data_IF_451170416695
#
_entry.id   IF_451170416695
#
_cell.length_a   1.000
_cell.length_b   1.000
_cell.length_c   1.000
_cell.angle_alpha   90.00
_cell.angle_beta   90.00
_cell.angle_gamma   90.00
#
_symmetry.space_group_name_H-M   'P 1'
#
loop_
_entity.id
_entity.type
_entity.pdbx_description
1 polymer ?
#
# COMPACT_ATOMS: atom_id res chain seq x y z
N UNK A 1 4.90 -50.22 35.40
CA UNK A 1 5.27 -48.37 35.70
C UNK A 1 5.60 -47.95 33.94
N UNK A 2 4.77 -47.53 33.14
CA UNK A 2 4.98 -46.68 31.97
C UNK A 2 3.99 -45.72 31.64
N UNK A 3 3.99 -44.97 32.17
CA UNK A 3 3.23 -43.43 32.11
C UNK A 3 3.71 -42.38 31.69
N UNK A 4 5.24 -42.42 30.95
CA UNK A 4 6.16 -41.12 29.95
C UNK A 4 6.12 -40.98 28.77
N UNK A 5 5.57 -42.46 28.11
CA UNK A 5 5.57 -42.63 26.43
C UNK A 5 4.49 -41.71 25.97
N UNK A 6 3.14 -41.28 26.74
CA UNK A 6 1.92 -40.52 26.02
C UNK A 6 2.23 -39.14 26.22
N UNK A 7 2.60 -38.48 27.18
CA UNK A 7 2.80 -37.19 27.40
C UNK A 7 3.88 -36.48 26.53
N UNK A 8 4.84 -37.31 25.79
CA UNK A 8 5.82 -36.39 25.08
C UNK A 8 4.74 -36.58 23.59
N UNK A 9 4.40 -37.66 23.29
CA UNK A 9 3.27 -37.45 21.70
C UNK A 9 2.49 -35.91 21.58
N UNK A 10 1.98 -36.01 22.50
CA UNK A 10 0.90 -34.44 22.63
C UNK A 10 1.42 -33.73 22.71
N UNK A 11 2.57 -33.27 23.14
CA UNK A 11 3.64 -31.63 23.42
C UNK A 11 4.28 -31.38 21.85
N UNK A 12 3.90 -32.49 21.15
CA UNK A 12 4.48 -32.24 19.74
C UNK A 12 3.38 -31.74 18.52
N UNK A 13 2.15 -32.69 19.04
CA UNK A 13 0.92 -32.20 17.93
C UNK A 13 0.78 -31.08 17.89
N UNK A 14 0.65 -30.60 19.12
CA UNK A 14 0.43 -28.86 19.71
C UNK A 14 1.32 -27.79 19.17
N UNK A 15 2.27 -28.21 18.81
CA UNK A 15 3.12 -27.22 17.70
C UNK A 15 3.38 -27.11 16.62
N UNK A 16 2.69 -28.12 16.06
CA UNK A 16 2.43 -28.47 14.71
C UNK A 16 0.91 -27.35 13.66
N UNK A 17 0.21 -26.74 15.29
CA UNK A 17 -0.51 -25.74 14.31
C UNK A 17 -0.81 -24.40 14.71
N UNK A 18 0.79 -24.34 14.58
CA UNK A 18 0.81 -22.81 14.27
C UNK A 18 0.48 -22.20 12.63
N UNK A 19 -0.82 -22.06 12.75
CA UNK A 19 -1.27 -21.25 11.48
C UNK A 19 -0.36 -19.97 11.59
N UNK A 20 -0.11 -19.81 9.99
CA UNK A 20 1.12 -18.41 10.17
C UNK A 20 -0.12 -17.26 10.84
N UNK A 21 0.48 -16.85 11.36
CA UNK A 21 0.00 -15.49 12.51
C UNK A 21 -0.83 -14.36 11.20
N UNK A 22 -1.45 -14.35 10.73
CA UNK A 22 -1.90 -13.63 9.75
C UNK A 22 -1.34 -12.67 9.82
N UNK A 23 -0.97 -12.24 8.49
CA UNK A 23 0.00 -10.73 8.44
C UNK A 23 -0.52 -9.78 8.79
N UNK A 24 0.75 -9.43 9.63
CA UNK A 24 0.38 -7.83 10.21
C UNK A 24 -0.66 -7.13 9.36
N UNK A 25 -1.41 -6.56 9.91
CA UNK A 25 -2.40 -5.53 9.21
C UNK A 25 -1.84 -4.30 9.11
N UNK A 26 -1.03 -3.88 8.09
CA UNK A 26 -0.38 -2.73 7.97
C UNK A 26 -1.34 -1.60 8.36
N UNK A 27 -1.11 -0.59 9.11
CA UNK A 27 -1.67 0.55 9.95
C UNK A 27 -2.33 1.52 9.12
N UNK A 28 -3.68 1.87 8.41
CA UNK A 28 -3.98 2.67 7.25
C UNK A 28 -4.51 3.64 7.77
N UNK A 29 -3.73 4.85 6.87
CA UNK A 29 -3.80 6.43 7.92
C UNK A 29 -5.47 6.55 7.26
N UNK A 30 -5.14 8.38 7.03
CA UNK A 30 -6.12 8.57 6.85
C UNK A 30 -6.59 8.54 5.25
N UNK A 31 -8.15 9.19 4.65
CA UNK A 31 -8.29 8.92 3.39
C UNK A 31 -7.96 10.46 2.73
N UNK A 32 -7.20 11.16 1.53
CA UNK A 32 -7.03 12.06 1.66
C UNK A 32 -7.98 12.72 -0.33
N UNK A 33 -8.39 12.81 -0.07
CA UNK A 33 -9.36 13.51 -1.31
C UNK A 33 -9.13 14.52 -1.87
N UNK A 34 -8.43 14.43 -3.54
CA UNK A 34 -7.88 15.40 -4.01
C UNK A 34 -8.95 16.15 -4.62
N UNK A 35 -8.84 17.87 -4.69
CA UNK A 35 -9.72 18.61 -4.69
C UNK A 35 -10.50 18.54 -6.16
N UNK A 36 -11.71 18.83 -6.76
CA UNK A 36 -12.47 18.89 -8.09
C UNK A 36 -12.13 17.62 -8.94
N UNK A 37 -11.67 16.47 -8.18
CA UNK A 37 -11.31 14.95 -8.50
C UNK A 37 -11.89 13.92 -8.26
N UNK A 38 -11.97 12.37 -9.24
CA UNK A 38 -12.21 11.91 -8.93
C UNK A 38 -11.06 11.08 -8.27
N UNK A 39 -9.80 11.41 -7.54
CA UNK A 39 -8.90 10.60 -7.43
C UNK A 39 -8.62 10.71 -6.27
N UNK A 40 -8.66 9.88 -4.92
CA UNK A 40 -8.06 9.58 -3.56
C UNK A 40 -7.14 9.09 -3.37
N UNK A 41 -6.31 9.04 -1.87
CA UNK A 41 -5.19 8.57 -1.55
C UNK A 41 -5.37 8.13 -0.43
N UNK A 42 -4.56 7.18 0.16
CA UNK A 42 -4.56 6.48 1.21
C UNK A 42 -3.15 6.65 2.05
N UNK A 43 -2.65 6.97 3.10
CA UNK A 43 -1.48 6.67 3.73
C UNK A 43 -1.75 5.26 4.58
N UNK A 44 -0.49 4.37 4.28
CA UNK A 44 0.09 2.96 5.00
C UNK A 44 1.03 3.51 5.33
N UNK A 45 1.15 2.59 6.53
CA UNK A 45 2.49 2.16 7.30
C UNK A 45 2.20 3.01 9.18
N UNK A 46 3.09 2.60 10.06
CA UNK A 46 4.40 2.43 9.51
C UNK A 46 4.50 1.17 9.24
N UNK A 47 5.18 0.46 8.84
CA UNK A 47 5.83 -0.90 8.93
C UNK A 47 6.34 -1.59 9.82
N UNK A 48 7.14 -2.59 10.39
CA UNK A 48 7.93 -3.12 11.35
C UNK A 48 9.15 -2.24 10.90
N UNK A 49 9.64 -2.06 9.77
CA UNK A 49 10.76 -1.73 9.68
C UNK A 49 11.07 0.06 9.49
N UNK A 50 9.58 0.68 10.40
CA UNK A 50 9.47 2.17 10.21
C UNK A 50 8.77 2.92 8.33
N UNK A 51 8.63 1.94 7.22
CA UNK A 51 7.89 2.16 6.01
C UNK A 51 6.68 2.77 6.11
N UNK A 52 6.58 3.74 5.32
CA UNK A 52 5.39 4.50 4.93
C UNK A 52 5.03 4.09 3.48
N UNK A 53 3.87 3.97 3.03
CA UNK A 53 3.55 4.01 1.54
C UNK A 53 1.92 5.01 1.38
N UNK A 54 1.74 5.08 0.07
CA UNK A 54 0.59 5.85 -0.28
C UNK A 54 -0.06 5.20 -1.55
N UNK A 55 -1.65 4.41 -1.43
CA UNK A 55 -2.03 3.99 -2.99
C UNK A 55 -2.86 5.48 -3.47
N UNK A 56 -3.02 5.41 -4.57
CA UNK A 56 -3.89 6.41 -5.61
C UNK A 56 -5.34 5.25 -5.57
N UNK A 57 -6.13 5.74 -5.71
CA UNK A 57 -7.46 5.21 -5.55
C UNK A 57 -8.07 6.31 -6.85
N UNK A 58 -9.22 5.38 -7.70
CA UNK A 58 -10.76 6.15 -8.22
C UNK A 58 -11.38 5.32 -7.57
N UNK A 59 -12.74 6.11 -7.60
CA UNK A 59 -14.37 6.14 -6.66
C UNK A 59 -14.96 5.72 -7.16
N UNK A 60 -15.19 5.70 -8.77
CA UNK A 60 -16.10 5.38 -9.87
C UNK A 60 -15.92 5.31 -10.82
N UNK A 61 -15.77 4.20 -11.93
CA UNK A 61 -15.55 2.58 -11.07
C UNK A 61 -14.42 3.04 -10.48
N UNK A 62 -14.42 2.09 -9.03
CA UNK A 62 -13.60 1.72 -8.28
C UNK A 62 -12.00 1.34 -8.97
N UNK A 63 -10.93 1.81 -8.92
CA UNK A 63 -9.75 1.31 -9.66
C UNK A 63 -8.79 1.61 -8.35
N UNK A 64 -7.85 0.78 -8.17
CA UNK A 64 -7.08 0.95 -7.52
C UNK A 64 -5.52 1.11 -8.33
N UNK A 65 -4.72 1.89 -7.99
CA UNK A 65 -3.36 2.42 -8.82
C UNK A 65 -2.18 1.71 -8.20
N UNK A 66 -1.27 2.12 -8.63
CA UNK A 66 0.15 1.47 -8.32
C UNK A 66 0.57 2.22 -6.78
N UNK A 67 0.89 1.08 -5.76
CA UNK A 67 0.96 1.71 -4.49
C UNK A 67 2.75 2.26 -4.47
N UNK A 68 3.16 3.33 -3.97
CA UNK A 68 4.28 3.52 -3.90
C UNK A 68 5.21 4.14 -2.54
N UNK A 69 5.93 4.09 -2.17
CA UNK A 69 6.88 3.83 -0.49
C UNK A 69 7.25 5.50 -0.91
N UNK A 70 7.59 6.21 0.60
CA UNK A 70 7.51 6.80 1.11
C UNK A 70 9.29 6.70 1.58
N UNK A 71 9.42 5.95 1.65
CA UNK A 71 10.49 4.88 2.99
C UNK A 71 10.58 5.15 4.03
N UNK A 72 11.54 4.86 5.31
CA UNK A 72 10.97 5.36 6.44
C UNK A 72 10.81 6.38 6.89
N UNK A 73 9.59 6.88 7.38
CA UNK A 73 9.58 8.13 8.13
C UNK A 73 9.23 8.52 9.50
N UNK A 74 9.58 9.44 9.85
CA UNK A 74 9.05 9.78 11.38
C UNK A 74 7.69 10.92 11.24
N UNK A 75 6.78 10.03 10.80
CA UNK A 75 5.47 10.85 10.71
C UNK A 75 4.45 10.19 11.56
N UNK A 76 3.43 10.81 12.00
CA UNK A 76 2.60 10.78 13.01
C UNK A 76 1.47 10.10 12.21
N UNK A 77 1.17 8.96 11.68
CA UNK A 77 -0.06 8.64 11.10
C UNK A 77 -1.49 9.01 11.27
N UNK A 78 -1.68 10.15 12.01
CA UNK A 78 -2.99 10.50 13.25
C UNK A 78 -3.05 12.22 12.39
N UNK A 79 -1.84 12.63 11.64
CA UNK A 79 -1.45 13.84 11.75
C UNK A 79 -2.09 13.88 9.89
N UNK A 80 -3.42 14.60 10.04
CA UNK A 80 -4.01 15.04 8.32
C UNK A 80 -2.81 15.60 7.37
N UNK A 81 -2.65 14.79 6.21
CA UNK A 81 -2.12 15.37 4.95
C UNK A 81 -2.51 16.52 4.60
N UNK A 82 -1.72 17.94 4.10
CA UNK A 82 -2.13 18.82 3.94
C UNK A 82 -2.26 18.90 2.11
N UNK A 83 -3.22 19.24 1.40
CA UNK A 83 -3.34 19.12 0.14
C UNK A 83 -3.02 20.64 -0.63
N UNK A 84 -2.48 20.94 -1.22
CA UNK A 84 -2.31 22.24 -2.00
C UNK A 84 -2.35 22.11 -3.70
N UNK A 85 -2.98 22.81 -4.46
CA UNK A 85 -2.98 23.12 -5.53
C UNK A 85 -1.69 23.85 -5.84
N UNK A 86 -0.77 23.30 -6.94
CA UNK A 86 0.51 23.93 -7.15
C UNK A 86 -0.32 24.61 -8.83
N UNK A 87 -0.93 23.72 -9.30
CA UNK A 87 -1.07 24.20 -10.97
C UNK A 87 -2.92 23.59 -11.16
N UNK A 88 -3.21 24.36 -12.16
CA UNK A 88 -4.61 23.35 -12.88
C UNK A 88 -4.70 21.88 -12.73
N UNK A 89 -4.84 21.65 -11.37
CA UNK A 89 -5.10 19.83 -11.18
C UNK A 89 -4.01 19.01 -11.15
N UNK A 90 -3.11 19.63 -10.48
CA UNK A 90 -1.60 19.28 -9.89
C UNK A 90 -1.79 19.59 -8.23
N UNK A 91 -1.77 18.70 -7.38
CA UNK A 91 -1.80 18.66 -6.20
C UNK A 91 -0.35 18.07 -5.49
N UNK A 92 0.11 18.89 -5.23
CA UNK A 92 0.92 18.61 -3.65
C UNK A 92 0.65 18.43 -2.35
N UNK A 93 0.72 16.82 -2.15
CA UNK A 93 0.04 16.54 -0.53
C UNK A 93 1.59 16.08 0.09
N UNK A 94 1.28 17.05 0.85
CA UNK A 94 2.13 16.93 2.34
C UNK A 94 1.84 16.46 3.07
N UNK A 95 2.86 15.18 3.76
CA UNK A 95 2.51 13.69 4.63
C UNK A 95 2.95 14.43 6.11
N UNK A 96 2.42 14.80 6.69
CA UNK A 96 2.89 15.89 7.76
C UNK A 96 3.16 16.77 8.12
N UNK A 97 3.45 17.72 9.40
CA UNK A 97 2.91 19.05 10.00
C UNK A 97 4.63 19.53 9.71
N UNK A 98 5.78 19.24 9.85
CA UNK A 98 7.03 19.37 10.12
C UNK A 98 7.40 20.37 8.43
N UNK A 99 8.13 21.26 9.07
CA UNK A 99 8.80 22.12 7.77
C UNK A 99 9.23 20.90 6.63
N UNK A 100 9.83 19.99 6.69
CA UNK A 100 10.91 18.93 6.15
C UNK A 100 9.86 17.77 5.77
N UNK A 101 8.51 18.08 5.99
CA UNK A 101 7.60 16.67 5.97
C UNK A 101 7.60 16.29 4.47
N UNK A 102 7.65 14.85 3.92
CA UNK A 102 7.46 14.41 3.18
C UNK A 102 6.52 14.89 1.96
N UNK A 103 6.63 14.81 1.07
CA UNK A 103 5.23 14.81 -0.24
C UNK A 103 5.40 14.58 -1.37
N UNK A 104 4.41 14.55 -1.98
CA UNK A 104 3.96 14.02 -3.25
C UNK A 104 3.10 14.71 -3.95
N UNK A 105 3.64 15.02 -5.61
CA UNK A 105 2.80 16.10 -6.34
C UNK A 105 2.43 15.11 -7.06
N UNK A 106 1.26 15.22 -7.88
CA UNK A 106 0.38 14.32 -8.44
C UNK A 106 -0.26 15.31 -9.85
N UNK A 107 0.05 14.97 -10.83
CA UNK A 107 -1.16 15.07 -11.58
C UNK A 107 -2.00 14.47 -12.55
N UNK A 108 -3.65 15.23 -12.09
CA UNK A 108 -4.47 14.47 -12.23
C UNK A 108 -5.23 14.16 -13.31
N UNK A 109 -4.93 15.60 -14.08
CA UNK A 109 -5.21 15.59 -15.53
C UNK A 109 -4.55 14.63 -16.59
N UNK A 110 -3.03 14.84 -16.07
CA UNK A 110 -2.72 13.98 -17.53
C UNK A 110 -2.29 12.27 -16.82
N UNK A 111 -2.94 12.61 -15.38
CA UNK A 111 -2.67 10.71 -15.07
C UNK A 111 -1.61 10.60 -14.53
N UNK A 112 -0.92 11.26 -13.84
CA UNK A 112 0.62 10.91 -13.57
C UNK A 112 1.39 11.84 -12.45
N UNK A 113 2.27 10.15 -11.52
CA UNK A 113 3.17 10.61 -10.63
C UNK A 113 4.50 11.99 -10.98
N UNK A 114 4.19 13.32 -10.43
CA UNK A 114 5.40 13.90 -11.15
C UNK A 114 6.31 14.10 -10.24
N UNK A 115 6.45 14.02 -9.24
CA UNK A 115 7.76 13.81 -8.11
C UNK A 115 7.22 13.63 -6.68
N UNK A 116 8.31 13.15 -5.80
CA UNK A 116 8.18 12.55 -4.35
C UNK A 116 9.10 12.59 -3.62
N UNK A 117 9.04 12.64 -1.94
CA UNK A 117 9.90 12.98 -1.43
C UNK A 117 11.28 11.78 -1.50
N UNK A 118 10.91 10.70 -1.94
CA UNK A 118 11.06 9.30 -1.88
C UNK A 118 12.25 9.51 -3.23
N UNK A 119 13.33 9.64 -3.67
CA UNK A 119 14.46 9.90 -4.45
C UNK A 119 14.57 8.35 -5.72
N UNK A 120 13.83 7.22 -4.72
CA UNK A 120 13.84 6.21 -5.41
C UNK A 120 12.70 5.82 -6.73
N UNK A 121 11.62 6.81 -6.27
CA UNK A 121 10.26 6.62 -7.24
C UNK A 121 11.11 7.61 -8.31
N UNK A 122 10.10 6.79 -9.15
CA UNK A 122 10.56 7.42 -10.83
C UNK A 122 9.68 8.84 -10.93
N UNK A 123 10.31 9.82 -11.40
CA UNK A 123 9.41 11.16 -11.99
C UNK A 123 8.58 10.63 -13.28
N UNK A 124 7.61 11.61 -13.08
CA UNK A 124 6.82 11.93 -14.35
C UNK A 124 6.04 10.22 -14.55
N UNK A 125 6.29 9.47 -13.83
CA UNK A 125 5.55 7.92 -14.06
C UNK A 125 4.30 8.21 -14.26
N UNK A 126 3.39 7.71 -15.59
CA UNK A 126 1.84 7.42 -15.50
C UNK A 126 1.54 6.57 -14.40
N UNK A 127 -0.12 6.86 -14.35
CA UNK A 127 -0.46 6.26 -13.21
C UNK A 127 -0.64 4.82 -13.94
N UNK A 128 -0.30 3.73 -12.95
CA UNK A 128 -0.36 2.28 -13.43
C UNK A 128 -1.22 1.49 -13.16
N UNK A 129 -2.50 1.08 -13.44
CA UNK A 129 -3.56 -0.02 -12.85
C UNK A 129 -2.85 -1.33 -11.71
N UNK A 130 -2.94 -1.25 -10.49
CA UNK A 130 -2.49 -2.37 -9.57
C UNK A 130 -3.33 -3.15 -10.39
N UNK A 131 -2.24 -4.19 -10.62
CA UNK A 131 -2.67 -5.91 -11.11
C UNK A 131 -2.44 -6.94 -9.96
N UNK A 132 -3.89 -7.03 -9.70
CA UNK A 132 -4.00 -7.75 -8.42
C UNK A 132 -3.96 -9.40 -9.39
N UNK A 133 -2.63 -10.13 -9.16
CA UNK A 133 -2.51 -11.31 -9.52
C UNK A 133 -3.20 -12.11 -8.47
N UNK A 134 -3.97 -13.04 -8.16
CA UNK A 134 -4.72 -13.59 -7.66
C UNK A 134 -3.94 -15.08 -7.53
N UNK A 135 -3.06 -15.41 -6.44
CA UNK A 135 -2.11 -16.49 -6.52
C UNK A 135 -2.69 -17.69 -6.27
N UNK A 136 -4.31 -18.03 -6.33
CA UNK A 136 -5.00 -19.06 -6.43
C UNK A 136 -5.61 -19.53 -7.59
N UNK A 137 -5.86 -18.11 -8.52
CA UNK A 137 -6.24 -18.75 -9.91
C UNK A 137 -5.12 -19.18 -10.94
N UNK A 138 -4.39 -20.45 -10.32
CA UNK A 138 -3.61 -21.14 -11.55
C UNK A 138 -5.04 -21.33 -12.78
N UNK A 139 -4.16 -20.45 -13.91
CA UNK A 139 -5.00 -20.91 -14.79
C UNK A 139 -4.76 -22.24 -15.30
N UNK A 140 -5.83 -22.82 -15.98
CA UNK A 140 -6.03 -24.16 -15.85
C UNK A 140 -4.75 -24.54 -16.71
N UNK A 141 -3.56 -25.24 -16.32
CA UNK A 141 -2.88 -25.53 -17.72
C UNK A 141 -3.74 -26.64 -18.59
N UNK A 142 -4.05 -25.80 -20.08
CA UNK A 142 -4.79 -26.75 -20.76
C UNK A 142 -6.05 -26.15 -21.64
N UNK A 143 -5.77 -24.67 -21.88
CA UNK A 143 -6.39 -24.30 -23.11
C UNK A 143 -5.02 -23.61 -24.08
N UNK A 144 -5.10 -25.04 -24.95
CA UNK A 144 -4.68 -24.89 -26.11
C UNK A 144 -5.45 -24.12 -27.05
N UNK A 145 -5.61 -22.92 -27.32
CA UNK A 145 -6.41 -21.99 -28.19
C UNK A 145 -5.34 -22.36 -29.47
N UNK A 146 -5.15 -22.96 -30.01
CA UNK A 146 -4.62 -23.63 -31.57
C UNK A 146 -5.54 -23.26 -32.58
N UNK A 147 -6.36 -22.22 -33.49
CA UNK A 147 -6.33 -22.56 -34.85
C UNK A 147 -5.55 -22.37 -35.12
#
# INVERSE_FOLDING_TARGET
>A
MSRISCIVMIVTLLLLTGCPTGGIAIPMGPKIDLPDSRYYLHLYGSTSEGEYFYGLFADNPFQRYETRTLGPLNIDVTTNPTVKEEADEVYRITWGSKLDAPFTVIDVKHRKYVEDSNPDNKRNQPFEPYHFENPNCQKPAGYNNNQ
#
